data_IF_053791008821
#
_entry.id   IF_053791008821
#
_cell.length_a   1.000
_cell.length_b   1.000
_cell.length_c   1.000
_cell.angle_alpha   90.00
_cell.angle_beta   90.00
_cell.angle_gamma   90.00
#
_symmetry.space_group_name_H-M   'P 1'
#
loop_
_entity.id
_entity.type
_entity.pdbx_description
1 polymer ?
#
# COMPACT_ATOMS: atom_id res chain seq x y z
N UNK A 1 6.85 6.07 -0.30
CA UNK A 1 6.86 6.13 1.25
C UNK A 1 7.90 5.99 1.33
N UNK A 2 9.15 4.74 1.07
CA UNK A 2 10.45 4.56 2.15
C UNK A 2 11.16 5.83 1.55
N UNK A 3 10.80 6.38 0.37
CA UNK A 3 12.11 7.88 0.24
C UNK A 3 11.65 9.18 1.09
N UNK A 4 10.54 8.86 1.57
CA UNK A 4 9.98 9.93 2.09
C UNK A 4 10.15 9.81 3.92
N UNK A 5 10.65 8.60 4.24
CA UNK A 5 11.21 7.61 4.97
C UNK A 5 12.62 8.63 5.56
N UNK A 6 13.26 8.09 4.18
CA UNK A 6 14.70 8.67 4.23
C UNK A 6 14.61 10.13 4.74
N UNK A 7 14.46 10.76 3.94
CA UNK A 7 14.33 12.22 3.90
C UNK A 7 14.03 12.83 5.69
N UNK A 8 13.22 12.08 6.11
CA UNK A 8 13.07 12.46 7.35
C UNK A 8 14.08 12.02 7.96
N UNK A 9 14.70 10.96 8.29
CA UNK A 9 15.82 10.76 8.64
C UNK A 9 17.48 11.73 8.14
N UNK A 10 17.31 11.65 7.04
CA UNK A 10 18.65 12.44 6.14
C UNK A 10 18.51 13.85 6.72
N UNK A 11 17.57 14.58 6.71
CA UNK A 11 16.84 15.69 6.48
C UNK A 11 16.88 16.76 4.85
N UNK A 12 17.38 15.57 4.12
CA UNK A 12 17.93 16.34 2.53
C UNK A 12 16.89 16.10 1.91
N UNK A 13 15.88 17.09 1.52
CA UNK A 13 14.81 16.49 0.77
C UNK A 13 15.41 17.36 -0.78
N UNK A 14 16.49 17.42 -1.16
CA UNK A 14 16.88 18.36 -2.06
C UNK A 14 16.45 17.14 -3.53
N UNK A 15 15.56 17.75 -4.32
CA UNK A 15 15.33 17.62 -5.88
C UNK A 15 16.55 16.66 -6.52
N UNK A 16 17.74 17.86 -6.36
CA UNK A 16 19.24 16.86 -7.08
C UNK A 16 19.80 15.74 -6.72
N UNK A 17 19.11 15.61 -5.36
CA UNK A 17 19.87 14.15 -4.52
C UNK A 17 19.21 13.06 -5.10
N UNK A 18 17.59 13.18 -5.64
CA UNK A 18 17.10 11.92 -6.15
C UNK A 18 17.43 11.92 -7.55
N UNK A 19 17.21 13.16 -8.30
CA UNK A 19 18.02 13.12 -9.53
C UNK A 19 18.86 12.38 -9.37
N UNK A 20 20.16 12.29 -8.79
CA UNK A 20 21.52 11.98 -8.83
C UNK A 20 21.25 10.41 -8.93
N UNK A 21 20.28 10.32 -7.59
CA UNK A 21 20.11 8.66 -7.34
C UNK A 21 19.33 7.94 -8.45
N UNK A 22 18.58 8.46 -9.37
CA UNK A 22 18.02 7.98 -10.21
C UNK A 22 18.81 7.81 -11.72
N UNK A 23 19.94 8.47 -12.34
CA UNK A 23 21.10 8.95 -13.31
C UNK A 23 21.94 7.49 -12.47
N UNK A 24 22.50 7.20 -11.09
CA UNK A 24 23.14 6.24 -10.67
C UNK A 24 22.17 5.06 -10.76
N UNK A 25 21.08 4.65 -10.67
CA UNK A 25 20.26 3.37 -10.92
C UNK A 25 20.39 3.23 -11.99
N UNK A 26 19.91 4.02 -13.34
CA UNK A 26 20.01 3.79 -14.43
C UNK A 26 21.56 3.32 -15.23
N UNK A 27 22.30 3.82 -14.58
CA UNK A 27 23.62 3.33 -14.85
C UNK A 27 24.10 1.85 -14.62
N UNK A 28 23.74 1.66 -13.08
CA UNK A 28 24.08 0.51 -12.37
C UNK A 28 23.02 -0.62 -13.55
N UNK A 29 21.96 -0.31 -13.89
CA UNK A 29 20.95 -0.77 -15.12
C UNK A 29 21.52 -1.62 -15.90
N UNK A 30 22.53 -0.93 -16.64
CA UNK A 30 23.46 -1.33 -17.85
C UNK A 30 24.34 -2.55 -17.27
N UNK A 31 24.67 -2.35 -15.92
CA UNK A 31 26.06 -3.46 -16.08
C UNK A 31 25.41 -4.94 -15.39
N UNK A 32 25.19 -6.07 -16.29
CA UNK A 32 25.38 -7.23 -16.19
C UNK A 32 25.50 -7.72 -14.63
N UNK A 33 27.20 -7.05 -13.70
CA UNK A 33 27.49 -7.58 -13.14
C UNK A 33 26.60 -7.62 -12.07
N UNK A 34 25.69 -6.47 -11.83
CA UNK A 34 25.01 -6.19 -10.57
C UNK A 34 23.62 -6.99 -10.63
N UNK A 35 23.21 -7.90 -11.94
CA UNK A 35 22.52 -8.59 -12.08
C UNK A 35 23.04 -10.17 -11.42
N UNK A 36 23.87 -10.80 -11.79
CA UNK A 36 24.21 -12.08 -11.67
C UNK A 36 24.52 -11.73 -9.87
N UNK A 37 25.12 -10.48 -9.44
CA UNK A 37 25.11 -10.36 -7.84
C UNK A 37 23.94 -10.89 -7.24
N UNK A 38 22.72 -9.59 -7.87
CA UNK A 38 21.06 -10.12 -6.80
C UNK A 38 21.17 -11.58 -7.13
N UNK A 39 21.57 -12.16 -8.34
CA UNK A 39 20.81 -13.61 -8.62
C UNK A 39 21.57 -14.88 -7.63
N UNK A 40 22.22 -14.16 -6.81
CA UNK A 40 23.17 -15.19 -5.95
C UNK A 40 22.83 -14.93 -4.66
N UNK A 41 22.15 -13.91 -4.65
CA UNK A 41 21.32 -14.09 -3.04
C UNK A 41 20.42 -15.49 -2.88
N UNK A 42 20.21 -15.97 -1.97
CA UNK A 42 19.75 -17.52 -1.50
C UNK A 42 18.25 -16.90 -1.29
N UNK A 43 16.89 -17.83 -1.98
CA UNK A 43 15.96 -17.74 -1.84
C UNK A 43 15.41 -17.60 -0.67
N UNK A 44 15.69 -18.46 0.74
CA UNK A 44 15.58 -17.83 1.60
C UNK A 44 15.22 -15.96 2.25
N UNK A 45 16.27 -15.80 1.66
CA UNK A 45 16.98 -14.36 2.15
C UNK A 45 16.02 -13.25 1.31
N UNK A 46 15.50 -13.36 0.23
CA UNK A 46 15.05 -13.00 -0.41
C UNK A 46 13.57 -12.46 -0.46
N UNK A 47 13.06 -14.03 0.33
CA UNK A 47 11.81 -14.02 0.65
C UNK A 47 11.30 -13.08 2.07
N UNK A 48 12.50 -13.35 2.72
CA UNK A 48 12.47 -12.16 4.19
C UNK A 48 12.69 -11.08 3.92
N UNK A 49 12.98 -10.40 2.68
CA UNK A 49 13.05 -9.50 2.03
C UNK A 49 12.04 -8.82 1.82
N UNK A 50 11.42 -9.54 1.24
CA UNK A 50 10.37 -9.06 0.48
C UNK A 50 8.94 -9.01 1.78
N UNK A 51 9.10 -10.04 2.54
CA UNK A 51 7.96 -9.98 3.73
C UNK A 51 7.99 -8.52 4.11
N UNK A 52 9.38 -8.11 4.59
CA UNK A 52 9.63 -7.01 5.61
C UNK A 52 9.19 -6.04 4.59
N UNK A 53 9.26 -5.76 3.36
CA UNK A 53 9.00 -4.55 2.61
C UNK A 53 7.23 -4.67 2.33
N UNK A 54 6.83 -5.69 1.91
CA UNK A 54 5.16 -5.85 1.98
C UNK A 54 4.49 -5.79 2.92
N UNK A 55 5.08 -5.98 4.53
CA UNK A 55 4.69 -5.96 5.58
C UNK A 55 4.89 -4.33 5.93
N UNK A 56 6.03 -3.43 5.24
CA UNK A 56 6.16 -2.17 5.59
C UNK A 56 4.77 -1.18 4.99
N UNK A 57 4.86 -2.15 3.60
CA UNK A 57 3.73 -1.19 2.67
C UNK A 57 1.66 -1.39 3.57
N UNK A 58 1.52 -2.43 3.96
CA UNK A 58 0.54 -2.80 4.78
C UNK A 58 0.54 -1.99 6.05
N UNK A 59 1.67 -1.72 7.15
CA UNK A 59 1.85 -1.07 7.99
C UNK A 59 1.66 0.51 7.56
N UNK A 60 2.12 0.97 6.69
CA UNK A 60 1.70 2.10 6.68
C UNK A 60 0.60 3.22 5.73
N UNK A 61 -0.38 2.03 5.09
CA UNK A 61 -1.25 1.79 4.80
C UNK A 61 -2.51 2.38 6.03
N UNK A 62 -1.88 1.30 7.40
CA UNK A 62 -2.67 1.46 8.91
C UNK A 62 -2.52 2.69 9.26
N UNK A 63 -1.49 3.16 9.54
CA UNK A 63 -0.55 4.20 9.49
C UNK A 63 -1.08 5.43 8.86
N UNK A 64 -1.59 5.21 7.61
CA UNK A 64 -2.24 6.60 6.93
C UNK A 64 -3.85 7.08 7.75
N UNK A 65 -4.50 5.71 7.95
CA UNK A 65 -5.70 5.41 8.84
C UNK A 65 -5.95 6.49 10.33
N UNK A 66 -4.75 6.08 11.03
CA UNK A 66 -4.76 6.26 12.47
C UNK A 66 -4.14 7.78 12.17
N UNK A 67 -3.53 8.38 11.10
CA UNK A 67 -2.93 9.46 11.00
C UNK A 67 -3.56 10.62 10.75
N UNK A 68 -4.57 10.54 9.83
CA UNK A 68 -5.74 10.95 9.26
C UNK A 68 -6.75 10.95 10.53
N UNK A 69 -7.07 10.29 11.54
CA UNK A 69 -7.84 9.95 12.50
C UNK A 69 -9.59 9.83 12.22
N UNK A 70 -9.50 8.67 11.36
CA UNK A 70 -10.48 7.63 11.14
C UNK A 70 -10.95 7.51 12.08
N UNK A 71 -12.69 7.87 12.51
CA UNK A 71 -13.37 6.72 13.90
C UNK A 71 -13.46 5.97 13.77
N UNK A 72 -13.04 5.00 13.81
CA UNK A 72 -13.14 3.49 14.03
C UNK A 72 -14.20 3.19 14.59
N UNK A 73 -14.68 3.93 15.76
CA UNK A 73 -15.92 3.89 16.46
C UNK A 73 -17.38 4.01 15.73
N UNK A 74 -17.32 4.59 14.93
CA UNK A 74 -18.07 5.03 13.34
C UNK A 74 -18.28 3.50 12.89
N UNK A 75 -19.64 2.82 12.76
CA UNK A 75 -19.81 1.38 12.79
C UNK A 75 -20.01 2.11 10.92
N UNK A 76 -19.67 2.40 10.23
CA UNK A 76 -19.68 3.56 8.75
C UNK A 76 -18.04 2.66 8.31
N UNK A 77 -17.51 3.93 9.19
CA UNK A 77 -15.85 3.17 8.41
C UNK A 77 -15.86 2.07 8.57
N UNK A 78 -15.62 1.34 9.83
CA UNK A 78 -15.79 0.26 10.43
C UNK A 78 -15.79 -1.10 9.40
N UNK A 79 -17.32 -0.87 8.54
CA UNK A 79 -17.66 -1.28 7.59
C UNK A 79 -16.77 -1.50 6.74
N UNK A 80 -16.59 -0.18 6.30
CA UNK A 80 -16.01 0.23 4.81
C UNK A 80 -14.63 -0.58 5.00
N UNK A 81 -14.09 0.07 6.01
CA UNK A 81 -12.11 -0.86 6.31
C UNK A 81 -11.95 -2.41 6.15
N UNK A 82 -13.06 -2.50 7.37
CA UNK A 82 -13.39 -4.56 7.02
C UNK A 82 -13.72 -5.13 6.05
N UNK A 83 -14.47 -4.38 5.02
CA UNK A 83 -15.12 -5.22 3.75
C UNK A 83 -13.14 -4.99 2.96
N UNK A 84 -13.09 -3.64 3.23
CA UNK A 84 -11.62 -3.74 1.66
C UNK A 84 -10.75 -4.50 2.26
N UNK A 85 -10.66 -5.13 3.75
CA UNK A 85 -9.87 -5.81 4.11
C UNK A 85 -9.78 -7.24 3.54
N UNK A 86 -11.32 -7.88 3.97
CA UNK A 86 -11.69 -9.19 3.77
C UNK A 86 -11.30 -9.31 1.87
N UNK A 87 -11.72 -8.44 1.22
CA UNK A 87 -11.72 -8.72 -0.33
C UNK A 87 -9.95 -8.69 -0.71
N UNK A 88 -9.59 -7.53 -0.07
CA UNK A 88 -7.63 -7.17 -0.21
C UNK A 88 -7.12 -8.59 -0.05
N UNK A 89 -7.47 -9.49 1.47
CA UNK A 89 -6.92 -10.35 1.72
C UNK A 89 -7.21 -11.33 1.18
N UNK A 90 -8.13 -11.75 0.80
CA UNK A 90 -9.06 -13.05 1.12
C UNK A 90 -9.32 -13.35 -0.83
N UNK A 91 -8.00 -12.70 -1.08
CA UNK A 91 -8.19 -13.55 -2.78
C UNK A 91 -9.04 -13.06 -3.45
N UNK A 92 -10.10 -12.38 -3.61
CA UNK A 92 -11.11 -12.52 -4.41
C UNK A 92 -10.72 -11.89 -5.96
N UNK A 93 -10.71 -13.05 -6.86
CA UNK A 93 -10.84 -12.35 -7.97
C UNK A 93 -11.52 -12.57 -8.84
N UNK A 94 -11.85 -11.36 -8.76
CA UNK A 94 -13.12 -11.16 -10.29
C UNK A 94 -12.49 -11.49 -11.66
N UNK A 95 -13.01 -12.48 -12.25
CA UNK A 95 -12.79 -12.45 -14.06
C UNK A 95 -13.88 -12.51 -14.44
N UNK A 96 -13.90 -11.36 -15.35
CA UNK A 96 -14.84 -10.28 -16.29
C UNK A 96 -14.24 -10.99 -17.56
N UNK A 97 -15.03 -11.92 -17.84
CA UNK A 97 -15.26 -12.39 -19.34
C UNK A 97 -13.57 -13.40 -19.59
N UNK A 98 -13.03 -13.61 -21.00
CA UNK A 98 -12.26 -14.75 -21.22
C UNK A 98 -10.72 -13.87 -20.74
N UNK A 99 -10.52 -12.64 -21.06
CA UNK A 99 -8.90 -11.77 -20.69
C UNK A 99 -9.35 -10.58 -19.70
N UNK A 100 -10.57 -10.30 -18.92
CA UNK A 100 -10.21 -9.48 -17.89
C UNK A 100 -9.88 -9.56 -16.51
N UNK A 101 -8.94 -10.12 -16.01
CA UNK A 101 -8.62 -10.74 -14.37
C UNK A 101 -8.62 -9.06 -13.97
N UNK A 102 -9.49 -8.88 -12.95
CA UNK A 102 -8.90 -7.63 -12.04
C UNK A 102 -8.43 -8.05 -10.73
N UNK A 103 -7.32 -7.28 -10.78
CA UNK A 103 -6.83 -7.86 -9.44
C UNK A 103 -7.40 -7.68 -8.22
N UNK A 104 -7.21 -8.43 -6.96
CA UNK A 104 -7.70 -8.33 -5.72
C UNK A 104 -7.78 -6.71 -4.73
N UNK A 105 -6.40 -6.43 -5.10
CA UNK A 105 -6.12 -4.90 -4.81
C UNK A 105 -7.14 -3.77 -5.36
N UNK A 106 -7.08 -3.90 -6.64
CA UNK A 106 -8.33 -3.31 -7.56
C UNK A 106 -9.87 -3.65 -7.23
N UNK A 107 -10.12 -4.55 -7.28
CA UNK A 107 -11.13 -4.76 -6.39
C UNK A 107 -11.57 -4.35 -5.27
N UNK A 108 -10.70 -4.63 -4.31
CA UNK A 108 -11.16 -3.62 -3.07
C UNK A 108 -11.15 -2.08 -3.04
N UNK A 109 -10.16 -1.40 -3.77
CA UNK A 109 -10.72 -0.39 -3.79
C UNK A 109 -11.67 0.38 -4.42
N UNK A 110 -12.30 -0.20 -6.09
CA UNK A 110 -13.40 -0.05 -6.52
C UNK A 110 -14.27 -0.31 -5.46
N UNK A 111 -14.84 -1.38 -4.61
CA UNK A 111 -15.52 -1.50 -3.31
C UNK A 111 -15.77 -0.48 -2.16
N UNK A 112 -14.44 -0.39 -1.59
CA UNK A 112 -14.34 0.54 -0.88
C UNK A 112 -14.88 2.13 -1.43
N UNK A 113 -14.76 2.03 -2.85
CA UNK A 113 -14.99 3.48 -3.09
C UNK A 113 -16.86 3.92 -3.22
N UNK A 114 -17.67 2.55 -3.59
CA UNK A 114 -18.97 2.19 -4.26
C UNK A 114 -19.72 2.59 -2.32
N UNK A 115 -18.90 1.60 -1.73
CA UNK A 115 -19.34 1.42 -0.39
C UNK A 115 -19.76 2.73 0.47
N UNK A 116 -18.10 3.92 0.27
CA UNK A 116 -18.48 4.84 0.60
C UNK A 116 -19.53 5.92 0.17
N UNK A 117 -19.28 5.49 -1.35
CA UNK A 117 -20.31 6.68 -1.56
C UNK A 117 -21.92 6.06 -1.31
N UNK A 118 -22.40 5.46 -1.16
CA UNK A 118 -23.55 4.05 -0.86
C UNK A 118 -23.53 4.72 0.59
N UNK A 119 -22.74 4.56 1.50
CA UNK A 119 -23.50 4.42 3.13
C UNK A 119 -23.64 5.89 3.33
N UNK A 120 -24.84 5.92 3.93
CA UNK A 120 -25.30 7.57 4.60
C UNK A 120 -24.26 7.88 6.01
N UNK A 121 -23.92 9.10 5.87
CA UNK A 121 -23.15 9.75 6.98
C UNK A 121 -24.06 9.78 8.15
N UNK A 122 -24.27 8.72 8.86
CA UNK A 122 -24.26 8.68 10.38
C UNK A 122 -24.73 10.21 11.10
N UNK A 123 -25.50 11.34 11.23
CA UNK A 123 -25.26 12.43 11.99
C UNK A 123 -25.28 11.52 13.38
N UNK A 124 -24.28 11.75 14.52
CA UNK A 124 -24.40 11.37 15.89
C UNK A 124 -24.96 12.39 16.32
N UNK A 125 -26.23 12.42 16.65
CA UNK A 125 -27.06 13.47 17.56
C UNK A 125 -28.76 12.72 17.76
N UNK A 126 -28.25 11.38 18.85
CA UNK A 126 -29.42 10.63 19.12
C UNK A 126 -28.70 9.83 19.92
N UNK A 127 -27.77 10.44 21.08
CA UNK A 127 -27.55 9.41 22.48
C UNK A 127 -26.86 10.49 23.29
N UNK A 128 -27.00 11.73 23.38
CA UNK A 128 -27.23 12.27 24.57
C UNK A 128 -28.07 11.79 25.95
N UNK A 129 -27.44 11.60 27.00
CA UNK A 129 -27.95 11.33 28.24
C UNK A 129 -27.28 12.35 29.26
#
# INVERSE_FOLDING_TARGET
>A
GENTSVVRITRVGSVWVTGGAAVIAILLSFFNLFDTLIGTIPGPVMGGVCLILYGFIAANGLKTLVDSKVDMTETRNLIIISVMLVIGLGGAVIMIGSQGKFSTAALSMIVGIILNAILPHSKNGAFDK
#
